data_IF_718608234801
#
_entry.id   IF_718608234801
#
_cell.length_a   1.000
_cell.length_b   1.000
_cell.length_c   1.000
_cell.angle_alpha   90.00
_cell.angle_beta   90.00
_cell.angle_gamma   90.00
#
_symmetry.space_group_name_H-M   'P 1'
#
loop_
_entity.id
_entity.type
_entity.pdbx_description
1 polymer ?
#
# COMPACT_ATOMS: atom_id res chain seq x y z
N UNK A 1 -2.49 -3.49 5.30
CA UNK A 1 -2.72 -2.98 4.56
C UNK A 1 -3.40 -2.00 3.71
N UNK A 2 -2.54 -0.91 4.38
CA UNK A 2 -2.69 0.59 3.61
C UNK A 2 -1.41 0.65 2.77
N UNK A 3 0.02 -0.42 3.09
CA UNK A 3 0.97 -0.48 1.95
C UNK A 3 0.33 -1.10 0.50
N UNK A 4 -0.25 -2.21 0.65
CA UNK A 4 -0.77 -2.93 -0.14
C UNK A 4 -1.56 -2.40 -1.20
N UNK A 5 -3.01 -1.79 -0.49
CA UNK A 5 -3.62 -1.03 -1.49
C UNK A 5 -3.02 0.02 -2.29
N UNK A 6 -2.26 1.10 -1.86
CA UNK A 6 -1.63 1.57 -2.12
C UNK A 6 -0.60 1.29 -3.84
N UNK A 7 0.35 -0.25 -3.33
CA UNK A 7 1.20 -0.41 -4.37
C UNK A 7 -0.01 -1.42 -5.36
N UNK A 8 -0.92 -1.57 -4.95
CA UNK A 8 -2.60 -2.33 -5.60
C UNK A 8 -2.39 -0.83 -6.71
N UNK A 9 -3.19 0.01 -6.26
CA UNK A 9 -3.69 1.50 -6.95
C UNK A 9 -2.44 1.72 -7.57
N UNK A 10 -1.20 1.80 -7.57
CA UNK A 10 -0.12 2.58 -8.58
C UNK A 10 0.52 1.69 -9.71
N UNK A 11 0.24 0.10 -9.38
CA UNK A 11 1.02 -0.37 -10.09
C UNK A 11 -0.24 -0.73 -11.09
N UNK A 12 -1.72 -0.54 -11.13
CA UNK A 12 -2.56 -0.50 -11.93
C UNK A 12 -2.78 0.70 -13.01
N UNK A 13 -2.26 1.91 -11.94
CA UNK A 13 -2.23 3.18 -12.61
C UNK A 13 -1.04 2.96 -14.04
N UNK A 14 -0.36 1.57 -13.98
CA UNK A 14 0.86 1.12 -14.84
C UNK A 14 2.22 2.19 -14.29
N UNK A 15 2.37 2.58 -13.33
CA UNK A 15 3.62 3.03 -12.30
C UNK A 15 4.71 2.06 -12.19
N UNK A 16 6.03 2.51 -12.13
CA UNK A 16 6.65 1.04 -11.38
C UNK A 16 7.12 1.65 -10.15
N UNK A 17 6.77 0.69 -9.12
CA UNK A 17 6.51 0.35 -7.71
C UNK A 17 7.71 -0.45 -7.23
N UNK A 18 8.32 0.43 -6.26
CA UNK A 18 9.68 -0.32 -5.83
C UNK A 18 8.76 -0.47 -3.96
N UNK A 19 9.61 -1.28 -3.59
CA UNK A 19 9.70 -0.99 -1.80
C UNK A 19 10.79 -1.14 -0.80
N UNK A 20 11.23 -0.21 0.09
CA UNK A 20 12.39 -0.17 0.69
C UNK A 20 11.15 -0.56 2.14
N UNK A 21 11.76 -1.20 2.94
CA UNK A 21 11.54 -1.34 4.47
C UNK A 21 12.83 -1.51 5.23
N UNK A 22 13.10 -0.54 6.38
CA UNK A 22 14.32 -0.56 6.88
C UNK A 22 14.18 -1.54 7.99
N UNK A 23 13.89 -2.99 8.09
CA UNK A 23 13.85 -3.72 9.14
C UNK A 23 15.17 -4.51 8.68
N UNK A 24 15.99 -5.26 9.63
CA UNK A 24 17.19 -5.99 9.73
C UNK A 24 16.49 -7.85 9.31
N UNK A 25 17.09 -8.23 8.30
CA UNK A 25 17.49 -7.58 7.33
C UNK A 25 16.95 -6.49 6.55
N UNK A 26 17.31 -5.51 5.84
CA UNK A 26 16.72 -4.91 5.18
C UNK A 26 15.65 -5.34 3.85
N UNK A 27 14.55 -5.20 3.40
CA UNK A 27 13.85 -5.69 2.19
C UNK A 27 13.68 -4.37 1.01
N UNK A 28 14.12 -4.88 0.11
CA UNK A 28 14.58 -4.11 -0.88
C UNK A 28 13.87 -4.82 -2.37
N UNK A 29 12.61 -3.91 -2.48
CA UNK A 29 12.18 -3.91 -4.16
C UNK A 29 12.68 -3.25 -5.06
N UNK A 30 13.41 -3.22 -5.65
CA UNK A 30 13.63 -2.35 -7.23
C UNK A 30 12.32 -1.89 -7.83
N UNK A 31 11.58 -0.85 -8.47
CA UNK A 31 11.01 -0.16 -8.83
C UNK A 31 10.56 -1.34 -10.42
N UNK A 32 9.40 -1.52 -10.35
CA UNK A 32 8.77 -2.53 -11.49
C UNK A 32 7.94 -2.55 -11.60
N UNK A 33 7.12 -2.50 -13.03
CA UNK A 33 5.93 -2.34 -13.66
C UNK A 33 5.08 -3.57 -13.92
N UNK A 34 3.93 -3.82 -13.85
CA UNK A 34 2.81 -4.66 -14.14
C UNK A 34 2.63 -6.20 -13.26
N UNK A 35 1.60 -6.59 -13.27
CA UNK A 35 0.07 -7.21 -12.19
C UNK A 35 1.41 -8.15 -11.36
N UNK A 36 2.17 -8.92 -12.35
CA UNK A 36 2.99 -9.53 -11.51
C UNK A 36 3.30 -9.37 -10.55
N UNK A 37 4.43 -8.01 -10.75
CA UNK A 37 5.24 -7.74 -9.56
C UNK A 37 4.65 -7.30 -7.94
N UNK A 38 3.14 -7.01 -8.07
CA UNK A 38 2.47 -7.54 -7.10
C UNK A 38 2.40 -8.42 -5.86
N UNK A 39 2.07 -9.41 -6.77
CA UNK A 39 2.37 -10.57 -5.69
C UNK A 39 3.93 -10.38 -4.93
N UNK A 40 4.68 -10.08 -5.65
CA UNK A 40 6.33 -9.76 -5.16
C UNK A 40 6.19 -8.61 -3.28
N UNK A 41 5.49 -7.87 -4.24
CA UNK A 41 5.30 -6.73 -3.00
C UNK A 41 4.09 -7.08 -1.93
N UNK A 42 3.28 -8.14 -2.35
CA UNK A 42 2.28 -8.70 -1.12
C UNK A 42 2.91 -9.81 -0.56
N UNK A 43 3.96 -10.26 -0.85
CA UNK A 43 4.66 -11.51 -0.25
C UNK A 43 5.95 -10.98 0.27
N UNK A 44 6.48 -9.57 -0.21
CA UNK A 44 7.22 -9.14 1.14
C UNK A 44 6.82 -8.19 2.51
N UNK A 45 5.42 -7.90 1.87
CA UNK A 45 4.80 -7.03 3.45
C UNK A 45 4.49 -8.07 4.12
N UNK A 46 3.89 -9.18 3.55
CA UNK A 46 3.34 -10.21 4.29
C UNK A 46 4.28 -10.56 5.91
N UNK A 47 5.17 -11.14 5.77
CA UNK A 47 5.87 -10.91 7.26
C UNK A 47 6.35 -9.34 7.52
N UNK A 48 6.14 -8.20 6.99
CA UNK A 48 6.49 -7.50 7.63
C UNK A 48 6.25 -7.03 8.97
N UNK A 49 7.03 -7.14 10.07
CA UNK A 49 6.43 -6.92 11.49
C UNK A 49 7.67 -6.30 11.82
N UNK A 50 7.98 -4.95 12.69
CA UNK A 50 8.86 -4.55 13.12
C UNK A 50 9.40 -4.80 14.61
N UNK A 51 10.61 -5.64 14.03
CA UNK A 51 11.49 -6.78 15.63
C UNK A 51 11.90 -5.40 16.36
N UNK A 52 12.53 -4.62 15.52
CA UNK A 52 13.72 -3.56 16.32
C UNK A 52 13.03 -1.84 16.10
N UNK A 53 13.13 -1.34 17.14
CA UNK A 53 12.88 0.45 16.29
C UNK A 53 13.79 0.77 15.91
N UNK A 54 13.90 1.02 14.38
CA UNK A 54 14.44 1.53 13.36
C UNK A 54 14.56 3.02 13.46
N UNK A 55 15.61 3.81 13.25
CA UNK A 55 15.95 5.24 12.89
C UNK A 55 15.15 5.43 11.64
N UNK A 56 14.05 6.35 11.24
CA UNK A 56 13.38 6.80 9.69
C UNK A 56 14.63 7.66 9.02
N UNK A 57 14.87 8.52 9.58
CA UNK A 57 15.91 9.49 9.52
C UNK A 57 17.34 8.43 8.72
N UNK A 58 17.78 8.04 9.80
CA UNK A 58 18.84 6.90 9.18
C UNK A 58 18.65 5.55 8.04
N UNK A 59 17.30 4.97 7.83
CA UNK A 59 16.71 4.83 6.17
C UNK A 59 16.69 5.41 5.54
N UNK A 60 16.34 6.42 5.52
CA UNK A 60 16.28 7.31 4.44
C UNK A 60 17.12 7.40 3.83
N UNK A 61 18.31 7.70 4.96
CA UNK A 61 19.69 8.02 4.32
C UNK A 61 20.66 6.72 3.69
N UNK A 62 20.31 5.24 3.69
CA UNK A 62 20.91 4.64 3.26
C UNK A 62 20.04 4.42 2.05
N UNK A 63 19.03 4.55 1.53
CA UNK A 63 18.47 4.60 0.53
C UNK A 63 18.88 5.52 0.00
N UNK A 64 19.43 6.97 0.34
CA UNK A 64 19.87 7.67 -0.80
C UNK A 64 19.87 7.17 -2.73
N UNK A 65 21.40 6.42 -2.15
CA UNK A 65 21.50 6.01 -3.88
C UNK A 65 20.54 4.90 -4.21
N UNK A 66 19.72 4.52 -3.64
CA UNK A 66 18.72 3.51 -4.38
C UNK A 66 17.55 4.54 -5.50
N UNK A 67 17.73 5.75 -4.93
CA UNK A 67 16.07 6.21 -5.33
C UNK A 67 16.77 7.55 -6.33
N UNK A 68 16.03 7.97 -7.11
CA UNK A 68 16.27 9.05 -8.50
C UNK A 68 15.82 9.81 -7.39
N UNK A 69 16.41 11.27 -7.79
CA UNK A 69 15.70 12.55 -8.25
C UNK A 69 14.22 12.50 -8.65
N UNK A 70 13.84 11.49 -9.60
CA UNK A 70 12.52 11.36 -10.97
C UNK A 70 11.79 10.49 -10.11
N UNK A 71 12.05 10.04 -9.08
CA UNK A 71 11.26 8.95 -8.49
C UNK A 71 10.25 9.62 -7.59
N UNK A 72 9.18 9.12 -7.47
CA UNK A 72 8.35 9.92 -5.99
C UNK A 72 8.03 8.98 -4.88
N UNK A 73 8.48 9.09 -3.80
CA UNK A 73 8.91 8.81 -2.60
C UNK A 73 7.51 9.40 -1.92
N UNK A 74 7.08 7.69 -1.56
CA UNK A 74 6.08 7.80 -0.24
C UNK A 74 6.34 7.30 0.83
N UNK A 75 6.68 7.88 1.57
CA UNK A 75 6.89 7.87 3.41
C UNK A 75 5.45 6.99 3.90
N UNK A 76 5.61 5.80 4.54
CA UNK A 76 4.33 5.65 5.74
C UNK A 76 4.95 5.54 6.84
N UNK A 77 4.60 6.03 8.26
CA UNK A 77 5.50 6.18 9.59
C UNK A 77 4.57 6.56 10.59
N UNK A 78 4.32 6.15 11.70
CA UNK A 78 4.25 6.34 12.98
C UNK A 78 4.98 7.51 13.50
N UNK A 79 6.48 7.68 13.09
CA UNK A 79 7.31 8.28 14.12
C UNK A 79 6.68 9.71 14.09
N UNK A 80 6.71 10.64 15.17
CA UNK A 80 6.55 12.05 15.52
C UNK A 80 7.71 12.57 15.34
N UNK A 81 8.94 11.77 15.01
CA UNK A 81 9.92 12.90 14.99
C UNK A 81 10.04 13.53 14.08
N UNK A 82 10.87 14.54 14.01
CA UNK A 82 10.97 15.49 12.95
C UNK A 82 12.04 15.57 11.92
N UNK A 83 13.09 14.17 12.56
CA UNK A 83 14.53 14.52 11.89
C UNK A 83 14.61 13.82 10.37
N UNK A 84 13.61 12.89 9.97
CA UNK A 84 13.15 12.44 8.76
C UNK A 84 12.93 13.49 7.43
N UNK A 85 11.82 14.27 8.08
CA UNK A 85 11.47 14.93 7.50
C UNK A 85 12.35 15.63 6.34
N UNK A 86 13.54 16.21 6.39
CA UNK A 86 14.22 17.20 6.19
C UNK A 86 15.49 15.95 5.04
N UNK A 87 15.22 14.72 5.44
CA UNK A 87 15.97 14.03 4.62
C UNK A 87 15.29 13.81 3.22
N UNK A 88 13.94 13.18 3.74
CA UNK A 88 12.69 13.28 2.62
C UNK A 88 12.94 14.27 1.76
N UNK A 89 12.58 15.81 1.86
CA UNK A 89 12.50 16.73 1.39
C UNK A 89 14.09 17.02 0.59
N UNK A 90 15.44 16.30 1.08
CA UNK A 90 16.67 16.34 0.23
C UNK A 90 15.99 15.66 -1.06
N UNK A 91 16.10 14.40 -0.81
CA UNK A 91 15.64 13.46 -1.79
C UNK A 91 14.86 13.90 -3.00
N UNK A 92 14.18 14.61 -2.58
CA UNK A 92 12.83 15.06 -3.76
C UNK A 92 13.34 16.38 -4.29
N UNK A 93 13.79 17.30 -3.71
CA UNK A 93 13.88 18.54 -4.19
C UNK A 93 14.80 19.19 -5.06
N UNK A 94 15.21 18.00 -6.04
CA UNK A 94 16.54 18.27 -7.12
C UNK A 94 15.36 17.94 -8.04
N UNK A 95 14.28 17.60 -8.18
CA UNK A 95 13.59 18.05 -9.74
C UNK A 95 12.15 19.06 -9.21
N UNK A 96 12.24 20.24 -9.88
CA UNK A 96 11.56 21.87 -9.49
C UNK A 96 10.09 21.79 -8.82
N UNK A 97 9.41 20.70 -8.89
CA UNK A 97 7.90 20.03 -9.03
C UNK A 97 7.45 19.43 -8.10
N UNK A 98 8.29 18.67 -7.30
CA UNK A 98 7.63 17.05 -7.47
C UNK A 98 7.65 17.39 -5.33
N UNK A 99 6.25 17.64 -5.16
CA UNK A 99 6.10 17.32 -3.46
C UNK A 99 6.63 15.97 -2.85
N UNK A 100 7.28 15.67 -1.83
CA UNK A 100 7.21 14.30 -1.16
C UNK A 100 5.93 14.05 -0.51
N UNK A 101 6.00 12.65 -0.31
CA UNK A 101 4.01 12.27 -0.17
C UNK A 101 4.66 11.68 1.53
N UNK A 102 4.01 11.87 2.08
CA UNK A 102 4.03 10.66 3.84
C UNK A 102 2.67 10.72 4.46
N UNK A 103 2.23 9.65 4.46
CA UNK A 103 1.32 9.01 5.38
C UNK A 103 1.87 8.88 6.93
N UNK A 104 1.38 9.77 7.63
CA UNK A 104 1.08 9.80 9.09
C UNK A 104 -0.07 8.88 9.72
N UNK A 105 1.04 7.53 10.23
CA UNK A 105 -0.17 6.72 11.46
C UNK A 105 -0.73 7.55 12.44
N UNK A 106 -1.72 7.42 12.73
CA UNK A 106 -1.93 8.66 13.94
C UNK A 106 -1.61 7.61 15.14
N UNK A 107 -0.59 7.22 16.18
CA UNK A 107 -0.39 6.98 17.12
C UNK A 107 -1.37 6.85 18.25
N UNK A 108 -2.58 7.82 18.46
CA UNK A 108 -3.45 7.97 19.20
C UNK A 108 -4.83 6.95 19.08
N UNK A 109 -4.77 6.59 17.92
CA UNK A 109 -5.59 5.66 17.41
C UNK A 109 -5.48 4.02 17.02
N UNK A 110 -3.65 3.48 17.86
CA UNK A 110 -3.81 3.02 17.74
C UNK A 110 -3.18 2.82 19.64
N UNK A 111 -3.42 3.62 20.26
CA UNK A 111 -3.71 3.67 21.79
C UNK A 111 -1.78 4.06 22.14
N UNK A 112 -1.33 4.88 21.46
CA UNK A 112 -0.24 5.57 21.86
C UNK A 112 -0.45 7.23 22.11
N UNK A 113 0.69 7.60 22.54
CA UNK A 113 0.51 9.04 22.61
C UNK A 113 1.41 9.76 21.55
N UNK A 114 0.60 11.14 21.37
CA UNK A 114 1.45 11.74 20.13
C UNK A 114 0.58 12.68 19.56
N UNK A 115 0.90 13.74 19.03
CA UNK A 115 0.13 14.56 18.52
C UNK A 115 0.57 14.64 16.20
N UNK A 116 -0.29 13.85 15.80
CA UNK A 116 0.23 14.11 14.21
C UNK A 116 -0.38 15.23 13.29
N UNK A 117 -1.04 16.40 14.10
CA UNK A 117 -1.33 17.29 14.00
C UNK A 117 -0.32 18.15 13.57
N UNK A 118 0.75 18.07 14.69
CA UNK A 118 1.75 18.93 14.55
C UNK A 118 2.80 18.67 13.52
N UNK A 119 3.08 16.93 13.42
CA UNK A 119 4.16 17.15 12.80
C UNK A 119 3.53 16.86 11.05
N UNK A 120 2.19 17.02 10.90
CA UNK A 120 1.75 17.79 9.35
C UNK A 120 1.94 18.62 9.20
N UNK A 121 1.75 19.67 10.43
CA UNK A 121 1.85 21.42 10.18
C UNK A 121 3.35 21.33 9.67
N UNK A 122 4.33 20.94 10.75
CA UNK A 122 6.27 20.93 10.59
C UNK A 122 6.02 20.50 8.70
N UNK A 123 5.42 19.27 8.48
CA UNK A 123 5.93 18.63 7.38
C UNK A 123 5.68 19.15 6.05
N UNK A 124 4.41 19.98 6.33
CA UNK A 124 4.04 21.11 5.07
C UNK A 124 4.50 22.57 5.15
N UNK A 125 5.35 23.00 6.31
CA UNK A 125 6.44 24.23 5.92
C UNK A 125 7.52 23.77 5.42
N UNK A 126 7.42 21.75 5.22
CA UNK A 126 8.93 21.43 3.93
C UNK A 126 8.76 21.34 2.70
N UNK A 127 7.62 21.30 2.70
CA UNK A 127 6.64 21.27 1.56
C UNK A 127 6.37 19.97 0.89
N UNK A 128 6.17 18.91 2.35
CA UNK A 128 5.62 17.80 2.18
C UNK A 128 4.40 17.42 2.30
N UNK A 129 3.71 16.73 1.55
CA UNK A 129 2.75 16.60 1.30
C UNK A 129 2.67 15.27 2.21
N UNK A 130 1.20 15.53 3.54
CA UNK A 130 1.23 14.66 4.22
C UNK A 130 -0.29 14.05 4.30
N UNK A 131 -0.73 12.97 4.73
CA UNK A 131 -1.98 12.44 5.18
C UNK A 131 -1.99 11.96 6.38
N UNK A 132 -2.96 12.09 7.14
CA UNK A 132 -2.80 11.19 8.81
C UNK A 132 -4.25 10.00 8.37
N UNK A 133 -3.35 9.06 8.70
CA UNK A 133 -4.69 7.70 8.38
C UNK A 133 -4.13 7.23 9.97
N UNK A 134 -5.68 6.85 10.15
CA UNK A 134 -6.13 6.40 11.66
C UNK A 134 -6.74 5.12 11.43
N UNK A 135 -6.61 4.14 12.63
CA UNK A 135 -7.10 2.98 12.88
C UNK A 135 -8.67 2.46 12.61
N UNK A 136 -8.74 2.41 11.17
CA UNK A 136 -10.08 1.57 10.91
C UNK A 136 -10.23 2.95 9.07
N UNK A 137 -9.18 3.79 9.26
CA UNK A 137 -9.69 4.26 7.91
C UNK A 137 -9.32 3.73 6.38
N UNK A 138 -8.45 2.36 6.71
CA UNK A 138 -8.63 1.61 5.71
C UNK A 138 -9.26 0.23 5.34
N UNK A 139 -10.75 0.00 5.07
CA UNK A 139 -11.55 -0.94 4.81
C UNK A 139 -11.15 -1.83 3.92
N UNK A 140 -10.85 -3.08 4.30
CA UNK A 140 -10.81 -4.08 2.72
C UNK A 140 -11.23 -4.12 2.25
N UNK A 141 -11.41 -4.09 0.14
CA UNK A 141 -12.41 -4.34 -0.70
C UNK A 141 -12.32 -5.18 -0.40
N UNK A 142 -13.66 -6.03 0.18
CA UNK A 142 -14.74 -7.15 0.03
C UNK A 142 -15.20 -6.64 -1.08
N UNK A 143 -14.26 -7.26 -2.26
CA UNK A 143 -15.14 -7.16 -3.83
C UNK A 143 -14.39 -7.28 -4.85
N UNK A 144 -12.91 -7.34 -5.01
CA UNK A 144 -12.34 -7.37 -6.26
C UNK A 144 -12.48 -8.55 -7.26
N UNK A 145 -13.10 -9.65 -6.25
CA UNK A 145 -13.43 -10.93 -6.99
C UNK A 145 -15.14 -11.33 -6.56
N UNK A 146 -15.49 -10.04 -6.25
CA UNK A 146 -17.37 -10.22 -5.63
C UNK A 146 -17.15 -11.10 -4.01
N UNK A 147 -18.16 -11.01 -3.38
CA UNK A 147 -18.29 -12.42 -2.70
C UNK A 147 -17.53 -13.58 -3.10
N UNK A 148 -16.18 -13.69 -2.98
CA UNK A 148 -16.42 -15.44 -3.41
C UNK A 148 -17.25 -16.43 -2.51
N UNK A 149 -17.76 -16.64 -3.80
CA UNK A 149 -19.08 -16.82 -3.54
C UNK A 149 -18.86 -18.78 -3.75
N UNK A 150 -18.61 -19.18 -2.33
CA UNK A 150 -18.09 -20.52 -2.07
C UNK A 150 -19.34 -21.56 -2.59
N UNK A 151 -18.57 -22.42 -3.03
CA UNK A 151 -19.57 -23.97 -3.20
C UNK A 151 -20.87 -24.07 -2.18
N UNK A 152 -21.65 -24.11 -2.45
CA UNK A 152 -23.04 -24.12 -1.63
C UNK A 152 -23.84 -25.43 -2.40
N UNK A 153 -23.87 -26.24 -1.80
CA UNK A 153 -24.99 -27.16 -2.09
C UNK A 153 -25.80 -27.79 -1.04
N UNK A 154 -26.91 -28.59 -2.06
CA UNK A 154 -28.20 -28.46 -1.44
C UNK A 154 -28.73 -30.26 -1.73
N UNK A 155 -29.03 -30.78 -0.69
CA UNK A 155 -29.63 -32.14 -0.76
C UNK A 155 -31.09 -32.37 -0.99
N UNK A 156 -31.29 -33.07 -1.95
CA UNK A 156 -33.01 -33.05 -2.70
C UNK A 156 -33.81 -33.94 -1.59
N UNK A 157 -34.62 -34.79 -1.20
CA UNK A 157 -35.56 -35.03 -0.33
C UNK A 157 -35.27 -36.46 -1.26
N UNK A 158 -34.86 -36.50 -2.24
CA UNK A 158 -34.22 -37.75 -2.82
C UNK A 158 -32.74 -38.63 -2.22
N UNK A 159 -31.73 -37.56 -1.91
CA UNK A 159 -30.89 -37.66 -1.44
C UNK A 159 -29.73 -37.48 -2.40
N UNK A 160 -30.07 -36.90 -3.86
CA UNK A 160 -29.47 -35.98 -4.73
C UNK A 160 -28.83 -35.45 -4.50
N UNK A 161 -27.76 -34.76 -4.43
CA UNK A 161 -26.98 -33.43 -4.09
C UNK A 161 -26.52 -32.89 -5.51
N UNK A 162 -27.49 -31.51 -5.27
CA UNK A 162 -26.76 -30.53 -6.83
C UNK A 162 -26.33 -29.23 -5.91
N UNK A 163 -26.05 -28.71 -7.18
CA UNK A 163 -24.88 -27.42 -6.49
C UNK A 163 -25.84 -26.07 -6.41
N UNK A 164 -26.81 -25.34 -5.63
CA UNK A 164 -27.02 -24.48 -5.54
C UNK A 164 -26.27 -23.37 -5.42
N UNK A 165 -24.94 -22.96 -5.21
CA UNK A 165 -24.09 -22.08 -5.98
C UNK A 165 -22.92 -22.46 -6.79
N UNK A 166 -22.33 -21.84 -7.76
CA UNK A 166 -21.14 -21.74 -8.01
C UNK A 166 -20.00 -21.06 -8.30
N UNK A 167 -18.82 -20.75 -7.59
CA UNK A 167 -18.04 -19.71 -7.90
C UNK A 167 -18.27 -19.34 -9.46
N UNK A 168 -18.25 -17.78 -9.56
CA UNK A 168 -18.00 -17.22 -11.24
C UNK A 168 -16.42 -17.58 -11.74
N UNK A 169 -16.09 -18.58 -12.64
CA UNK A 169 -14.89 -18.53 -12.95
C UNK A 169 -14.34 -17.36 -13.43
N UNK A 170 -12.49 -17.09 -13.62
CA UNK A 170 -12.88 -15.71 -14.98
C UNK A 170 -12.98 -16.43 -16.33
N UNK A 171 -13.31 -16.94 -16.84
CA UNK A 171 -13.90 -17.85 -18.10
C UNK A 171 -15.39 -17.21 -18.39
N UNK A 172 -16.21 -16.99 -17.29
CA UNK A 172 -16.96 -16.25 -17.14
C UNK A 172 -17.38 -15.02 -17.40
N UNK A 173 -16.64 -14.08 -17.50
CA UNK A 173 -16.20 -12.57 -17.45
C UNK A 173 -15.88 -12.15 -19.18
N UNK A 174 -15.42 -13.28 -19.44
CA UNK A 174 -14.98 -12.84 -21.21
C UNK A 174 -16.82 -12.97 -21.85
N UNK A 175 -17.62 -14.10 -21.19
CA UNK A 175 -18.86 -14.09 -21.80
C UNK A 175 -20.12 -12.32 -22.16
N UNK A 176 -19.51 -11.77 -21.36
CA UNK A 176 -20.25 -10.30 -20.79
C UNK A 176 -20.01 -9.33 -22.08
N UNK A 177 -18.47 -9.35 -23.02
CA UNK A 177 -18.93 -8.76 -23.96
C UNK A 177 -19.21 -9.05 -25.53
N UNK A 178 -20.06 -9.34 -25.08
CA UNK A 178 -21.26 -9.70 -27.31
C UNK A 178 -22.75 -9.31 -26.44
N UNK A 179 -22.84 -8.11 -26.96
CA UNK A 179 -24.63 -7.62 -26.39
C UNK A 179 -24.70 -6.19 -26.97
N UNK A 180 -24.59 -5.99 -28.06
CA UNK A 180 -25.11 -4.90 -29.25
C UNK A 180 -25.41 -3.61 -28.31
N UNK A 181 -24.75 -2.46 -28.52
CA UNK A 181 -25.09 -1.22 -28.96
C UNK A 181 -26.14 -1.39 -29.79
N UNK A 182 -27.34 -1.39 -29.93
CA UNK A 182 -28.16 -0.55 -30.39
C UNK A 182 -29.62 0.29 -30.27
#
# INVERSE_FOLDING_TARGET
MLLSALASQLIHKHRAVGLFAGIDPPCILLPQRGPAFLWAILSALAPLHITQPVNLAETLKSTTNLISARDLVIVVTPSMQSDWMFNLAQMTHSFAEREAWAFLLDPTSFGMDGNPKAVQEQAAAMGISTRIVQRGDIQPQLGGMGVLRRWEYITLGTGKVVVRNRPRLVEDLESIEVGKWA
#
